data_IF_897909761739
#
_entry.id   IF_897909761739
#
_cell.length_a   1.000
_cell.length_b   1.000
_cell.length_c   1.000
_cell.angle_alpha   90.00
_cell.angle_beta   90.00
_cell.angle_gamma   90.00
#
_symmetry.space_group_name_H-M   'P 1'
#
loop_
_entity.id
_entity.type
_entity.pdbx_description
1 polymer ?
#
# COMPACT_ATOMS: atom_id res chain seq x y z
N UNK A 1 -3.63 16.12 7.35
CA UNK A 1 -3.87 14.93 7.07
C UNK A 1 -5.53 15.39 6.53
N UNK A 2 -6.01 15.05 5.06
CA UNK A 2 -7.36 14.90 4.57
C UNK A 2 -7.80 13.93 5.85
N UNK A 3 -9.41 14.39 5.71
CA UNK A 3 -10.41 13.97 6.17
C UNK A 3 -10.96 12.60 4.91
N UNK A 4 -11.34 11.23 6.09
CA UNK A 4 -11.07 10.06 5.37
C UNK A 4 -12.32 10.48 4.35
N UNK A 5 -12.35 10.00 3.38
CA UNK A 5 -12.80 9.51 2.19
C UNK A 5 -13.09 8.03 2.13
N UNK A 6 -14.99 7.75 2.69
CA UNK A 6 -15.18 6.26 2.75
C UNK A 6 -16.37 6.48 1.75
N UNK A 7 -16.16 4.94 1.13
CA UNK A 7 -17.42 4.69 0.01
C UNK A 7 -17.66 3.09 0.63
N UNK A 8 -19.04 3.03 -0.08
CA UNK A 8 -19.66 1.76 0.24
C UNK A 8 -19.35 1.05 -0.30
N UNK A 9 -19.78 -0.43 -0.07
CA UNK A 9 -18.91 -2.01 -0.11
C UNK A 9 -18.39 -2.23 -1.83
N UNK A 10 -19.29 -1.41 -2.58
CA UNK A 10 -19.09 -1.11 -4.39
C UNK A 10 -18.54 0.09 -4.76
N UNK A 11 -17.88 0.95 -3.95
CA UNK A 11 -16.91 1.69 -4.06
C UNK A 11 -18.03 3.17 -4.75
N UNK A 12 -18.92 3.20 -4.27
CA UNK A 12 -20.25 3.84 -4.43
C UNK A 12 -20.47 4.69 -3.78
N UNK A 13 -21.28 6.25 -4.10
CA UNK A 13 -21.67 7.19 -2.31
C UNK A 13 -20.69 7.15 -1.79
N UNK A 14 -19.53 7.86 -2.03
CA UNK A 14 -18.31 8.05 -1.49
C UNK A 14 -18.66 9.56 -0.66
N UNK A 15 -18.23 9.29 1.14
CA UNK A 15 -18.49 10.75 1.69
C UNK A 15 -17.44 11.27 2.81
N UNK A 16 -16.94 12.07 2.87
CA UNK A 16 -16.21 12.70 3.42
C UNK A 16 -16.48 12.68 4.73
N UNK A 17 -15.61 11.86 5.83
CA UNK A 17 -16.03 11.57 7.34
C UNK A 17 -14.57 12.06 8.02
N UNK A 18 -14.91 12.85 9.32
CA UNK A 18 -14.32 13.09 10.34
C UNK A 18 -13.54 14.84 10.00
N UNK A 19 -12.73 14.99 10.55
CA UNK A 19 -12.16 16.32 10.71
C UNK A 19 -10.40 15.60 10.85
N UNK A 20 -10.20 16.79 10.01
CA UNK A 20 -8.61 16.82 8.97
C UNK A 20 -7.97 16.64 10.46
N UNK A 21 -7.23 15.47 10.61
CA UNK A 21 -6.15 15.16 11.75
C UNK A 21 -4.81 16.28 11.46
N UNK A 22 -3.92 16.64 12.29
CA UNK A 22 -2.54 17.25 12.61
C UNK A 22 -1.45 16.91 11.54
N UNK A 23 -2.06 15.42 11.66
CA UNK A 23 -0.90 13.89 10.49
C UNK A 23 0.60 14.43 10.82
N UNK A 24 1.32 13.65 10.49
CA UNK A 24 2.69 13.40 10.65
C UNK A 24 3.51 14.76 9.82
N UNK A 25 4.31 15.80 10.62
CA UNK A 25 5.04 16.89 10.06
C UNK A 25 5.92 16.00 9.05
N UNK A 26 6.52 16.35 8.26
CA UNK A 26 7.66 16.37 7.48
C UNK A 26 8.00 14.88 6.52
N UNK A 27 6.72 14.67 6.24
CA UNK A 27 6.72 12.77 6.71
C UNK A 27 5.97 12.80 4.47
N UNK A 28 6.74 12.18 3.98
CA UNK A 28 5.63 11.78 1.88
C UNK A 28 5.05 10.44 2.77
N UNK A 29 5.59 9.66 3.57
CA UNK A 29 4.80 8.04 3.60
C UNK A 29 5.11 7.39 5.07
N UNK A 30 4.36 6.88 5.68
CA UNK A 30 4.61 6.22 7.10
C UNK A 30 4.24 4.64 6.82
N UNK A 31 5.19 4.07 6.81
CA UNK A 31 5.78 2.86 7.01
C UNK A 31 5.67 2.56 8.47
N UNK A 32 4.97 1.17 8.43
CA UNK A 32 4.83 0.53 10.14
C UNK A 32 5.22 -1.03 9.45
N UNK A 33 6.13 -1.20 10.37
CA UNK A 33 6.54 -2.30 10.46
C UNK A 33 6.59 -3.30 11.67
N UNK A 34 6.06 -5.07 11.15
CA UNK A 34 5.78 -5.81 12.20
C UNK A 34 6.96 -6.64 12.05
N UNK A 35 7.49 -7.66 12.73
CA UNK A 35 7.65 -9.20 13.34
C UNK A 35 6.84 -9.90 13.58
N UNK A 36 5.67 -10.57 13.13
CA UNK A 36 4.89 -11.62 13.83
C UNK A 36 4.31 -12.41 13.14
N UNK A 37 4.54 -14.06 13.73
CA UNK A 37 4.00 -14.68 12.78
C UNK A 37 2.43 -14.86 12.89
N UNK A 38 1.55 -14.67 11.38
CA UNK A 38 0.87 -14.80 10.89
C UNK A 38 0.02 -16.14 10.05
N UNK A 39 -1.05 -16.28 9.71
CA UNK A 39 -1.26 -16.93 9.02
C UNK A 39 -0.68 -16.68 7.38
N UNK A 40 -0.75 -15.36 7.14
CA UNK A 40 0.29 -15.29 5.54
C UNK A 40 1.81 -15.72 5.33
N UNK A 41 2.19 -16.09 6.80
CA UNK A 41 3.61 -16.56 6.81
C UNK A 41 3.57 -18.32 6.83
N UNK A 42 2.43 -18.67 6.85
CA UNK A 42 2.51 -20.40 6.50
C UNK A 42 1.98 -20.78 5.34
N UNK A 43 1.65 -19.08 4.38
CA UNK A 43 1.21 -19.77 2.88
C UNK A 43 1.83 -19.68 2.20
N UNK A 44 2.89 -20.70 2.03
CA UNK A 44 4.27 -20.73 0.79
C UNK A 44 5.74 -20.46 2.21
N UNK A 45 6.61 -20.53 1.28
CA UNK A 45 7.92 -19.73 2.25
C UNK A 45 7.87 -18.32 2.35
N UNK A 46 6.94 -17.84 2.54
CA UNK A 46 6.34 -16.25 2.77
C UNK A 46 7.43 -15.62 3.48
N UNK A 47 8.73 -15.13 3.77
CA UNK A 47 9.25 -14.12 4.40
C UNK A 47 8.85 -12.99 4.59
N UNK A 48 8.02 -12.31 3.92
CA UNK A 48 7.68 -10.66 4.55
C UNK A 48 6.37 -10.60 3.37
N UNK A 49 5.60 -10.05 3.84
CA UNK A 49 4.80 -9.53 3.29
C UNK A 49 4.19 -7.82 3.16
N UNK A 50 4.53 -6.75 2.46
CA UNK A 50 3.69 -5.78 2.43
C UNK A 50 3.00 -5.08 1.66
N UNK A 51 2.05 -4.42 1.61
CA UNK A 51 0.97 -3.21 1.22
C UNK A 51 1.13 -2.24 1.63
N UNK A 52 0.47 -1.11 1.15
CA UNK A 52 -0.27 0.00 0.92
C UNK A 52 -1.59 -0.03 1.82
N UNK A 53 -1.63 0.79 3.09
CA UNK A 53 -2.96 1.20 3.78
C UNK A 53 -3.82 2.39 3.40
N UNK A 54 -3.20 3.36 3.03
CA UNK A 54 -3.74 4.43 2.45
C UNK A 54 -2.84 5.19 1.48
N UNK A 55 -4.31 5.47 0.69
CA UNK A 55 -3.89 6.91 -0.86
C UNK A 55 -4.40 8.10 -0.70
N UNK A 56 -3.29 9.05 -0.48
CA UNK A 56 -4.35 10.29 -0.79
C UNK A 56 -5.08 10.48 -1.87
N UNK A 57 -6.55 11.17 -1.46
CA UNK A 57 -7.34 11.09 -2.03
C UNK A 57 -7.85 11.85 -3.26
N UNK A 58 -6.64 12.70 -3.35
CA UNK A 58 -6.40 13.78 -4.61
C UNK A 58 -5.68 13.19 -5.68
N UNK A 59 -4.43 12.77 -5.35
CA UNK A 59 -3.04 11.96 -6.11
C UNK A 59 -3.55 10.52 -6.29
N UNK A 60 -4.04 9.96 -5.67
CA UNK A 60 -4.35 8.40 -5.21
C UNK A 60 -2.39 7.83 -5.30
N UNK A 61 -1.68 8.46 -4.87
CA UNK A 61 -0.37 8.38 -4.11
C UNK A 61 -0.58 7.60 -2.60
N UNK A 62 0.26 6.54 -2.60
CA UNK A 62 0.32 5.97 -1.64
C UNK A 62 1.21 6.75 -0.23
N UNK A 63 0.70 6.67 0.80
CA UNK A 63 0.77 7.68 2.36
C UNK A 63 1.05 7.03 3.54
N UNK A 64 0.32 5.76 3.43
CA UNK A 64 0.76 4.85 4.22
C UNK A 64 1.24 3.35 3.39
N UNK A 65 2.00 2.50 4.63
CA UNK A 65 1.77 0.98 4.00
C UNK A 65 2.71 0.12 5.50
N UNK A 66 2.56 -0.90 5.03
CA UNK A 66 2.76 -1.96 6.13
C UNK A 66 3.23 -3.12 5.52
N UNK A 67 4.51 -3.43 6.93
CA UNK A 67 5.27 -4.55 6.41
C UNK A 67 5.17 -5.15 7.09
N UNK A 68 5.20 -6.93 7.15
CA UNK A 68 5.60 -7.70 8.17
C UNK A 68 6.31 -8.75 8.36
N UNK A 69 7.45 -8.81 8.76
CA UNK A 69 8.46 -9.81 8.84
C UNK A 69 7.74 -11.18 9.59
N UNK A 70 8.16 -12.31 8.56
CA UNK A 70 7.72 -13.41 9.40
C UNK A 70 8.93 -14.01 10.13
N UNK A 71 9.27 -14.41 11.29
CA UNK A 71 10.01 -14.52 12.47
C UNK A 71 10.66 -16.13 11.93
N UNK A 72 10.00 -17.26 12.21
CA UNK A 72 10.37 -18.06 11.47
C UNK A 72 10.45 -18.59 10.13
N UNK A 73 10.59 -17.69 9.07
CA UNK A 73 11.23 -17.90 7.79
C UNK A 73 12.20 -16.72 7.72
N UNK A 74 13.10 -16.33 8.72
CA UNK A 74 13.77 -15.64 8.49
C UNK A 74 15.15 -16.21 8.70
N UNK A 75 16.20 -16.15 7.75
CA UNK A 75 17.65 -16.74 8.00
C UNK A 75 18.30 -15.81 8.59
N UNK A 76 19.00 -15.91 9.81
CA UNK A 76 19.93 -14.80 10.11
C UNK A 76 21.27 -15.19 10.08
N UNK A 77 21.81 -16.47 8.95
CA UNK A 77 22.77 -16.58 8.46
C UNK A 77 23.72 -15.54 7.54
N UNK A 78 24.53 -15.08 7.85
CA UNK A 78 25.33 -14.11 6.91
C UNK A 78 25.03 -13.64 5.11
N UNK A 79 24.87 -15.21 5.08
CA UNK A 79 24.89 -15.62 3.09
C UNK A 79 23.62 -15.65 2.73
N UNK A 80 22.29 -15.54 3.77
CA UNK A 80 21.02 -15.33 3.55
C UNK A 80 20.46 -13.57 3.73
N UNK A 81 21.61 -12.68 4.40
CA UNK A 81 20.99 -11.92 4.25
C UNK A 81 20.90 -10.67 3.18
N UNK A 82 21.73 -11.04 2.26
CA UNK A 82 21.83 -10.32 0.59
C UNK A 82 20.21 -10.80 -0.02
N UNK A 83 19.73 -11.76 -0.01
CA UNK A 83 18.43 -11.98 -0.50
C UNK A 83 17.29 -11.52 0.31
N UNK A 84 17.85 -11.99 1.93
CA UNK A 84 16.36 -11.16 2.83
C UNK A 84 16.28 -9.90 2.61
N UNK A 85 17.47 -9.12 2.29
CA UNK A 85 17.21 -7.88 2.11
C UNK A 85 16.87 -7.58 0.40
N UNK A 86 17.14 -8.45 -0.48
CA UNK A 86 16.15 -8.07 -1.49
C UNK A 86 14.69 -8.33 -1.10
N UNK A 87 14.15 -9.40 -0.66
CA UNK A 87 12.78 -9.35 -0.79
C UNK A 87 12.48 -8.59 0.24
N UNK A 88 12.88 -7.89 1.22
CA UNK A 88 12.42 -6.69 2.02
C UNK A 88 11.87 -5.50 0.92
N UNK A 89 13.54 -5.32 0.11
CA UNK A 89 12.85 -4.03 -0.80
C UNK A 89 11.88 -4.41 -1.91
N UNK A 90 11.88 -5.42 -2.23
CA UNK A 90 10.48 -5.87 -3.11
C UNK A 90 9.58 -5.53 -2.16
N UNK A 91 9.20 -6.26 -1.02
CA UNK A 91 8.19 -6.10 -0.30
C UNK A 91 7.69 -4.32 -0.05
N UNK A 92 8.57 -3.81 0.21
CA UNK A 92 8.60 -2.42 0.18
C UNK A 92 7.90 -1.54 -1.10
N UNK A 93 8.46 -2.25 -1.78
CA UNK A 93 7.99 -1.78 -3.11
C UNK A 93 6.20 -1.70 -3.16
N UNK A 94 5.98 -2.66 -2.77
CA UNK A 94 4.82 -3.23 -3.19
C UNK A 94 3.88 -2.07 -2.36
N UNK A 95 4.09 -1.60 -0.95
CA UNK A 95 3.88 -0.74 -0.19
C UNK A 95 3.86 0.57 -0.86
N UNK A 96 4.98 0.85 -1.75
CA UNK A 96 4.98 2.23 -2.34
C UNK A 96 4.23 2.73 -3.69
N UNK A 97 3.77 1.50 -3.94
CA UNK A 97 2.36 1.11 -5.28
C UNK A 97 2.91 0.35 -6.42
N UNK A 98 4.03 -0.18 -6.31
CA UNK A 98 4.65 -1.20 -7.15
C UNK A 98 3.73 -2.53 -7.21
N UNK A 99 1.93 -2.45 -7.40
CA UNK A 99 1.14 -3.28 -7.04
C UNK A 99 0.35 -3.10 -8.51
N UNK A 100 -0.17 -4.63 -8.81
CA UNK A 100 -1.16 -4.35 -9.86
C UNK A 100 -2.37 -3.88 -10.02
N UNK A 101 -2.81 -3.59 -8.67
CA UNK A 101 -4.31 -3.66 -7.89
C UNK A 101 -3.77 -1.64 -8.00
N UNK A 102 -2.60 -1.41 -8.16
CA UNK A 102 -2.40 -0.45 -7.93
C UNK A 102 -1.93 0.34 -9.51
N UNK A 103 -1.64 0.37 -10.22
CA UNK A 103 -1.22 0.35 -11.87
C UNK A 103 -2.68 1.31 -11.97
N UNK A 104 -3.58 0.88 -12.03
CA UNK A 104 -4.62 1.67 -12.51
C UNK A 104 -5.27 3.09 -11.90
N UNK A 105 -4.24 3.21 -11.13
CA UNK A 105 -4.36 4.48 -10.10
C UNK A 105 -3.15 5.62 -10.26
N UNK A 106 -1.86 5.05 -11.37
CA UNK A 106 -0.87 6.50 -11.79
C UNK A 106 -1.43 6.97 -12.52
N UNK A 107 -0.55 8.39 -12.51
CA UNK A 107 -0.69 9.23 -13.22
C UNK A 107 0.63 9.93 -13.88
N UNK A 108 0.23 10.64 -14.67
CA UNK A 108 1.84 11.26 -16.13
C UNK A 108 2.17 12.33 -14.63
N UNK A 109 3.60 13.13 -15.35
CA UNK A 109 4.06 14.22 -15.14
C UNK A 109 3.36 15.24 -14.50
N UNK A 110 2.50 15.72 -15.03
CA UNK A 110 1.57 16.76 -14.95
C UNK A 110 0.51 16.56 -13.74
N UNK A 111 0.21 15.50 -13.44
CA UNK A 111 -0.80 14.63 -12.39
C UNK A 111 -2.15 14.09 -12.67
N UNK A 112 -2.16 14.14 -14.12
CA UNK A 112 -3.36 13.79 -14.59
C UNK A 112 -3.05 11.91 -14.50
N UNK A 113 -4.85 11.60 -15.01
CA UNK A 113 -4.45 10.07 -14.43
C UNK A 113 -4.29 9.31 -15.90
N UNK A 114 -3.42 8.49 -15.57
CA UNK A 114 -2.89 7.38 -17.19
C UNK A 114 -4.73 6.93 -17.06
N UNK A 115 -5.00 6.33 -16.57
CA UNK A 115 -6.66 5.48 -16.75
C UNK A 115 -7.52 6.65 -16.39
N UNK A 116 -8.60 6.23 -17.52
CA UNK A 116 -10.00 6.86 -17.51
C UNK A 116 -10.73 6.82 -15.49
N UNK A 117 -11.05 7.69 -15.39
CA UNK A 117 -11.83 7.65 -13.98
C UNK A 117 -13.41 7.53 -14.20
N UNK A 118 -14.00 6.65 -13.24
CA UNK A 118 -15.33 6.81 -13.22
C UNK A 118 -16.35 8.25 -12.19
N UNK A 119 -17.30 8.26 -12.25
CA UNK A 119 -18.16 9.17 -12.00
C UNK A 119 -17.48 9.69 -9.93
N UNK A 120 -17.22 8.15 -9.46
CA UNK A 120 -16.23 8.32 -8.26
C UNK A 120 -14.93 8.59 -8.31
N UNK A 121 -14.15 8.57 -9.24
CA UNK A 121 -13.11 9.32 -8.96
C UNK A 121 -11.87 8.17 -8.89
N UNK A 122 -12.64 6.98 -9.20
CA UNK A 122 -11.54 5.37 -9.47
C UNK A 122 -11.51 5.27 -10.90
N UNK A 123 -10.50 4.24 -11.11
CA UNK A 123 -10.37 3.60 -12.10
C UNK A 123 -11.32 2.82 -12.46
N UNK A 124 -11.91 2.07 -13.47
CA UNK A 124 -12.79 1.27 -13.81
C UNK A 124 -12.17 -0.01 -13.13
N UNK A 125 -13.02 -0.84 -12.52
CA UNK A 125 -12.65 -2.26 -11.89
C UNK A 125 -12.52 -3.14 -13.08
N UNK A 126 -11.60 -4.13 -12.91
CA UNK A 126 -11.94 -5.22 -14.20
C UNK A 126 -12.37 -6.01 -13.10
N UNK A 127 -13.53 -6.57 -13.85
CA UNK A 127 -14.35 -7.53 -13.94
C UNK A 127 -14.52 -9.21 -13.61
N UNK A 128 -13.11 -9.03 -14.02
CA UNK A 128 -12.67 -10.82 -14.79
C UNK A 128 -12.11 -11.32 -13.54
#
# INVERSE_FOLDING_TARGET
MQPCRVCDSTGRYCQTLGRAGRGIPDADFVFYVSAMQTDRCYKGQTVAYAAHCQQEASTDRPIAGHANLCPDSISTKPQDTDTLLSTVKHEILHALGFSVSLYAYFRDKNGDPLTPREKNGKPAVNKE
#
